data_IF_975987135018
#
_entry.id   IF_975987135018
#
_cell.length_a   1.000
_cell.length_b   1.000
_cell.length_c   1.000
_cell.angle_alpha   90.00
_cell.angle_beta   90.00
_cell.angle_gamma   90.00
#
_symmetry.space_group_name_H-M   'P 1'
#
loop_
_entity.id
_entity.type
_entity.pdbx_description
1 polymer ?
#
# COMPACT_ATOMS: atom_id res chain seq x y z
N UNK A 1 10.65 9.82 8.49
CA UNK A 1 9.82 10.85 7.44
C UNK A 1 8.93 11.17 8.69
N UNK A 2 8.15 10.15 9.39
CA UNK A 2 7.64 10.43 10.59
C UNK A 2 8.06 10.29 11.81
N UNK A 3 9.38 10.86 12.14
CA UNK A 3 9.40 11.05 13.61
C UNK A 3 8.37 11.77 14.26
N UNK A 4 8.87 11.68 15.77
CA UNK A 4 8.01 12.28 16.93
C UNK A 4 7.76 13.90 16.47
N UNK A 5 8.64 15.10 16.33
CA UNK A 5 8.34 16.26 15.86
C UNK A 5 7.88 16.42 14.33
N UNK A 6 7.75 15.23 13.49
CA UNK A 6 7.37 15.75 11.95
C UNK A 6 8.92 17.22 11.61
N UNK A 7 9.55 16.64 11.80
CA UNK A 7 10.89 18.13 11.20
C UNK A 7 10.35 18.13 9.68
N UNK A 8 10.63 16.77 8.78
CA UNK A 8 10.28 16.88 7.56
C UNK A 8 8.84 17.69 7.07
N UNK A 9 7.58 17.85 8.04
CA UNK A 9 6.77 18.26 7.72
C UNK A 9 6.41 19.75 8.44
N UNK A 10 7.28 20.43 9.02
CA UNK A 10 6.56 21.65 9.73
C UNK A 10 5.29 22.27 9.41
N UNK A 11 5.33 23.17 10.60
CA UNK A 11 3.70 23.50 10.55
C UNK A 11 3.74 24.80 9.25
N UNK A 12 4.79 25.57 9.23
CA UNK A 12 5.28 26.46 8.07
C UNK A 12 5.06 26.02 6.88
N UNK A 13 5.11 24.73 6.61
CA UNK A 13 5.09 24.22 4.76
C UNK A 13 3.28 24.00 4.92
N UNK A 14 2.54 23.60 5.64
CA UNK A 14 1.17 23.82 5.62
C UNK A 14 0.58 25.22 5.66
N UNK A 15 1.28 26.17 6.34
CA UNK A 15 0.37 27.28 6.08
C UNK A 15 0.98 27.83 5.02
N UNK A 16 2.06 27.57 4.16
CA UNK A 16 2.24 28.02 2.72
C UNK A 16 1.55 27.30 2.00
N UNK A 17 1.38 26.12 1.99
CA UNK A 17 0.76 25.67 1.08
C UNK A 17 -0.74 25.62 1.05
N UNK A 18 -1.29 25.98 2.24
CA UNK A 18 -2.94 26.72 2.23
C UNK A 18 -2.85 28.08 1.53
N UNK A 19 -1.79 29.13 1.86
CA UNK A 19 -2.05 30.37 1.36
C UNK A 19 -2.02 30.24 -0.61
N UNK A 20 -1.32 29.31 -0.82
CA UNK A 20 -1.43 29.55 -2.22
C UNK A 20 -2.40 28.38 -2.81
N UNK A 21 -3.77 27.90 -1.83
CA UNK A 21 -4.83 27.35 -2.44
C UNK A 21 -4.70 25.89 -2.30
N UNK A 22 -4.09 25.29 -1.57
CA UNK A 22 -3.73 23.51 -1.61
C UNK A 22 -4.78 22.87 -0.73
N UNK A 23 -5.26 21.98 -0.82
CA UNK A 23 -5.96 21.32 0.21
C UNK A 23 -5.78 19.99 0.40
N UNK A 24 -4.96 19.33 -0.58
CA UNK A 24 -4.13 17.91 0.07
C UNK A 24 -2.71 17.75 -0.87
N UNK A 25 -2.48 16.93 0.06
CA UNK A 25 -0.79 16.47 -0.58
C UNK A 25 -1.32 14.99 -0.29
N UNK A 26 -0.06 14.36 -1.47
CA UNK A 26 0.02 12.86 -1.13
C UNK A 26 1.25 12.46 -0.51
N UNK A 27 1.16 11.42 -0.12
CA UNK A 27 2.63 10.88 1.19
C UNK A 27 2.11 9.49 -0.44
N UNK A 28 3.93 9.56 -0.80
CA UNK A 28 4.54 7.98 -0.97
C UNK A 28 4.88 7.03 0.00
N UNK A 29 3.55 6.04 0.29
CA UNK A 29 3.33 5.12 0.98
C UNK A 29 3.74 3.32 0.40
N UNK A 30 4.05 2.63 1.69
CA UNK A 30 4.28 1.56 1.05
C UNK A 30 3.32 0.39 2.27
N UNK A 31 2.33 -0.53 2.03
CA UNK A 31 1.73 -0.49 2.52
C UNK A 31 1.80 -1.64 3.95
N UNK A 32 3.01 -2.73 3.46
CA UNK A 32 3.23 -3.69 4.53
C UNK A 32 4.62 -2.73 5.39
N UNK A 33 4.92 -1.63 5.63
CA UNK A 33 5.26 -0.57 6.48
C UNK A 33 4.47 0.02 7.88
N UNK A 34 3.18 0.17 6.82
CA UNK A 34 1.89 0.51 7.88
C UNK A 34 1.08 -0.51 8.78
N UNK A 35 1.20 -1.81 8.35
CA UNK A 35 0.72 -3.41 8.59
C UNK A 35 1.55 -3.98 9.71
N UNK A 36 1.11 -4.98 11.07
CA UNK A 36 1.91 -5.45 11.60
C UNK A 36 2.25 -7.45 10.74
N UNK A 37 2.97 -7.72 10.84
CA UNK A 37 3.02 -9.46 10.27
C UNK A 37 1.67 -10.02 11.02
N UNK A 38 0.55 -10.67 10.22
CA UNK A 38 0.00 -11.37 10.03
C UNK A 38 0.10 -13.00 10.40
N UNK A 39 -0.64 -13.93 10.75
CA UNK A 39 -0.68 -15.45 10.93
C UNK A 39 -0.55 -16.43 9.58
N UNK A 40 -1.08 -15.42 8.34
CA UNK A 40 -1.13 -15.59 7.25
C UNK A 40 0.55 -15.54 6.66
N UNK A 41 1.46 -15.12 7.03
CA UNK A 41 2.63 -15.20 6.57
C UNK A 41 2.62 -13.42 5.84
N UNK A 42 1.98 -13.03 5.28
CA UNK A 42 2.02 -11.84 4.69
C UNK A 42 2.90 -10.74 5.29
N UNK A 43 3.62 -10.11 4.08
CA UNK A 43 4.67 -9.12 5.04
C UNK A 43 3.66 -7.71 5.77
N UNK A 44 4.53 -7.23 6.99
CA UNK A 44 4.23 -6.44 7.55
C UNK A 44 5.37 -5.92 8.78
N UNK A 45 5.30 -5.30 9.44
CA UNK A 45 6.64 -4.25 9.68
C UNK A 45 6.73 -4.13 11.45
N UNK A 46 7.09 -4.87 12.16
CA UNK A 46 7.12 -4.50 14.08
C UNK A 46 6.84 -3.39 14.14
N UNK A 47 7.26 -2.15 13.31
CA UNK A 47 7.28 -0.60 13.74
C UNK A 47 5.48 -0.80 13.20
N UNK A 48 4.92 -0.85 12.86
CA UNK A 48 3.95 -0.13 11.72
C UNK A 48 3.13 0.65 12.94
N UNK A 49 2.54 0.29 14.25
CA UNK A 49 2.29 1.19 15.15
C UNK A 49 2.72 2.63 15.53
N UNK A 50 3.75 2.41 15.53
CA UNK A 50 4.56 3.65 15.71
C UNK A 50 4.32 4.26 14.61
N UNK A 51 4.93 4.01 12.76
CA UNK A 51 4.55 4.83 11.86
C UNK A 51 3.26 5.30 11.57
N UNK A 52 2.45 4.33 12.17
CA UNK A 52 0.66 4.53 12.15
C UNK A 52 0.75 5.53 13.41
N UNK A 53 0.99 5.77 14.36
CA UNK A 53 0.93 6.79 15.41
C UNK A 53 1.39 8.48 14.48
N UNK A 54 2.47 7.89 14.13
CA UNK A 54 3.25 8.94 13.19
C UNK A 54 2.55 9.68 11.90
N UNK A 55 1.88 9.02 11.37
CA UNK A 55 0.50 9.45 10.09
C UNK A 55 -0.74 10.15 10.59
N UNK A 56 -0.77 9.74 12.32
CA UNK A 56 -2.07 10.19 12.64
C UNK A 56 -1.94 12.01 12.98
N UNK A 57 -0.32 11.78 13.51
CA UNK A 57 0.29 13.43 14.07
C UNK A 57 0.09 14.15 12.76
N UNK A 58 1.01 13.89 11.74
CA UNK A 58 0.82 14.06 10.07
C UNK A 58 -0.58 14.87 9.61
N UNK A 59 -1.35 13.68 9.75
CA UNK A 59 -2.97 14.25 9.40
C UNK A 59 -3.76 15.01 10.10
N UNK A 60 -3.38 15.20 11.60
CA UNK A 60 -3.82 16.18 12.83
C UNK A 60 -3.28 17.29 12.34
N UNK A 61 -1.75 17.55 11.88
CA UNK A 61 -1.18 18.84 11.64
C UNK A 61 -1.49 19.43 10.25
N UNK A 62 -1.98 18.67 9.12
CA UNK A 62 -2.47 19.06 8.02
C UNK A 62 -3.76 19.84 7.82
N UNK A 63 -4.65 18.91 9.24
CA UNK A 63 -6.09 19.31 9.34
C UNK A 63 -6.19 20.97 9.51
N UNK A 64 -5.38 21.01 10.38
CA UNK A 64 -5.47 22.87 11.21
C UNK A 64 -5.32 23.69 9.95
N UNK A 65 -4.90 23.04 8.75
CA UNK A 65 -4.61 24.12 7.20
C UNK A 65 -5.43 23.65 6.75
N UNK A 66 -6.74 22.72 6.61
CA UNK A 66 -7.83 22.50 5.45
C UNK A 66 -7.22 21.31 4.65
N UNK A 67 -5.78 21.26 4.92
CA UNK A 67 -5.19 20.13 3.89
C UNK A 67 -5.41 18.60 4.30
N UNK A 68 -5.95 17.81 3.45
CA UNK A 68 -5.82 16.51 3.65
C UNK A 68 -4.99 15.72 3.13
N UNK A 69 -4.04 14.34 4.16
CA UNK A 69 -2.93 13.36 3.68
C UNK A 69 -3.82 12.69 2.82
N UNK A 70 -3.05 12.00 1.65
CA UNK A 70 -3.75 11.36 0.76
C UNK A 70 -2.51 10.32 0.62
N UNK A 71 -2.96 9.27 0.40
CA UNK A 71 -1.81 8.00 0.54
C UNK A 71 -1.07 7.37 -1.36
N UNK A 72 -0.38 7.45 -1.40
CA UNK A 72 0.36 7.25 -3.09
C UNK A 72 0.29 5.78 -2.79
N UNK A 73 0.29 4.94 -3.27
CA UNK A 73 0.49 3.38 -3.65
C UNK A 73 0.38 2.77 -4.75
N UNK A 74 1.95 1.56 -4.61
CA UNK A 74 2.29 0.72 -5.52
C UNK A 74 2.01 -0.60 -4.65
N UNK A 75 0.70 -0.93 -4.41
CA UNK A 75 0.23 -2.62 -4.02
C UNK A 75 0.18 -3.15 -5.04
N UNK A 76 0.04 -4.80 -4.32
CA UNK A 76 0.84 -5.27 -3.01
C UNK A 76 2.20 -5.03 -4.29
N UNK A 77 3.40 -4.25 -3.49
CA UNK A 77 4.96 -4.72 -3.54
C UNK A 77 5.48 -5.63 -3.65
N UNK A 78 6.37 -6.19 -4.60
CA UNK A 78 7.28 -7.30 -4.82
C UNK A 78 8.18 -7.25 -3.84
N UNK A 79 8.28 -8.57 -2.98
CA UNK A 79 9.24 -9.22 -2.44
C UNK A 79 10.87 -9.97 -2.50
N UNK A 80 11.50 -9.34 -2.05
CA UNK A 80 12.77 -10.35 -2.45
C UNK A 80 12.45 -12.23 -2.33
N UNK A 81 13.01 -12.86 -3.22
CA UNK A 81 13.30 -14.10 -2.90
C UNK A 81 13.22 -14.86 -1.36
N UNK A 82 13.75 -14.49 -1.02
CA UNK A 82 14.03 -14.51 0.52
C UNK A 82 12.78 -14.43 1.57
N UNK A 83 11.98 -13.86 1.09
CA UNK A 83 10.76 -13.76 1.94
C UNK A 83 9.96 -15.15 1.44
N UNK A 84 9.69 -15.75 0.16
CA UNK A 84 9.34 -16.91 -0.23
C UNK A 84 9.71 -18.16 0.62
N UNK A 85 11.41 -18.55 0.26
CA UNK A 85 12.00 -19.65 0.42
C UNK A 85 11.65 -20.12 1.91
N UNK A 86 11.60 -21.42 1.41
CA UNK A 86 11.52 -22.40 2.66
C UNK A 86 10.31 -22.26 3.35
N UNK A 87 9.42 -21.12 2.78
CA UNK A 87 7.84 -21.33 3.13
C UNK A 87 6.70 -21.52 2.43
N UNK A 88 5.94 -22.95 1.84
CA UNK A 88 4.86 -23.28 1.30
C UNK A 88 4.08 -22.09 1.20
N UNK A 89 3.31 -21.87 2.22
CA UNK A 89 1.98 -20.81 2.35
C UNK A 89 2.21 -19.79 1.47
N UNK A 90 4.16 -19.02 1.96
CA UNK A 90 4.11 -17.79 1.50
C UNK A 90 4.70 -17.72 -0.11
N UNK A 91 4.69 -19.04 -0.51
CA UNK A 91 5.40 -19.33 -2.12
C UNK A 91 4.23 -19.70 -2.72
N UNK A 92 2.47 -20.09 -2.24
CA UNK A 92 1.24 -20.06 -2.88
C UNK A 92 1.06 -18.86 -3.18
N UNK A 93 1.38 -17.78 -2.88
CA UNK A 93 1.16 -15.97 -2.74
C UNK A 93 2.18 -15.46 -4.25
N UNK A 94 2.88 -16.53 -4.11
CA UNK A 94 4.00 -15.56 -5.03
C UNK A 94 3.67 -15.37 -6.75
N UNK A 95 3.57 -14.62 -7.35
CA UNK A 95 3.57 -14.64 -8.87
C UNK A 95 4.74 -14.72 -9.63
N UNK A 96 4.74 -13.58 -10.80
CA UNK A 96 6.01 -13.38 -11.67
C UNK A 96 7.31 -13.44 -10.81
N UNK A 97 8.19 -14.01 -11.13
CA UNK A 97 9.74 -12.90 -11.01
C UNK A 97 10.19 -12.33 -12.00
N UNK A 98 11.11 -11.35 -11.22
CA UNK A 98 11.90 -10.61 -12.18
C UNK A 98 12.97 -10.25 -11.21
N UNK A 99 14.42 -10.69 -11.92
CA UNK A 99 15.59 -10.90 -11.13
C UNK A 99 15.19 -11.27 -9.49
N UNK A 100 15.66 -11.38 -8.96
CA UNK A 100 15.53 -11.49 -7.54
C UNK A 100 14.27 -11.79 -6.65
N UNK A 101 13.29 -11.10 -7.49
CA UNK A 101 12.23 -10.11 -6.85
C UNK A 101 10.95 -11.61 -7.48
N UNK A 102 9.72 -11.73 -6.50
CA UNK A 102 9.00 -12.00 -6.49
C UNK A 102 7.25 -11.21 -6.68
N UNK A 103 6.51 -11.44 -7.74
CA UNK A 103 5.50 -10.23 -6.99
C UNK A 103 4.42 -10.97 -6.55
N UNK A 104 3.64 -10.71 -6.09
CA UNK A 104 2.18 -10.78 -5.51
C UNK A 104 1.28 -11.53 -6.81
N UNK A 105 0.79 -13.06 -6.30
CA UNK A 105 -0.52 -12.97 -7.39
C UNK A 105 -1.63 -12.87 -7.18
N UNK A 106 -2.19 -12.00 -7.67
CA UNK A 106 -3.53 -11.57 -7.53
C UNK A 106 -4.88 -12.32 -8.00
N UNK A 107 -4.18 -13.21 -8.38
CA UNK A 107 -5.38 -14.14 -8.98
C UNK A 107 -5.48 -15.17 -7.50
N UNK A 108 -4.65 -15.18 -6.47
CA UNK A 108 -4.69 -15.61 -5.38
C UNK A 108 -5.55 -14.57 -4.49
N UNK A 109 -6.92 -15.24 -3.99
CA UNK A 109 -7.66 -14.46 -3.31
C UNK A 109 -6.77 -14.26 -1.93
N UNK A 110 -6.70 -14.98 -1.30
CA UNK A 110 -5.91 -14.56 0.31
C UNK A 110 -5.05 -13.41 -0.11
N UNK A 111 -4.49 -13.02 -1.24
CA UNK A 111 -3.44 -11.92 -1.91
C UNK A 111 -4.40 -10.51 -1.41
N UNK A 112 -5.79 -10.61 -2.42
CA UNK A 112 -6.65 -9.59 -2.91
C UNK A 112 -7.27 -9.68 -1.18
N UNK A 113 -7.57 -10.65 -0.62
CA UNK A 113 -8.31 -9.94 1.07
C UNK A 113 -7.18 -9.62 1.68
N UNK A 114 -6.14 -10.10 2.14
CA UNK A 114 -5.20 -9.40 2.87
C UNK A 114 -4.80 -7.63 2.08
N UNK A 115 -4.82 -7.34 1.08
CA UNK A 115 -5.06 -6.01 0.58
C UNK A 115 -6.17 -5.21 1.16
N UNK A 116 -7.57 -5.93 1.08
CA UNK A 116 -8.58 -4.79 1.60
C UNK A 116 -8.25 -5.05 3.28
N UNK A 117 -7.88 -6.24 3.80
CA UNK A 117 -7.89 -5.88 5.27
C UNK A 117 -6.84 -4.86 5.83
N UNK A 118 -5.84 -4.82 5.31
CA UNK A 118 -4.88 -4.10 5.66
C UNK A 118 -5.24 -2.28 5.06
N UNK A 119 -5.76 -1.77 4.32
CA UNK A 119 -6.51 -0.99 4.21
C UNK A 119 -7.35 -0.29 4.97
N UNK A 120 -8.24 -0.95 5.22
CA UNK A 120 -9.19 -1.55 5.93
C UNK A 120 -8.38 -1.02 7.81
N UNK A 121 -7.86 -1.77 8.26
CA UNK A 121 -7.10 -1.34 9.30
C UNK A 121 -6.08 0.03 9.65
N UNK A 122 -5.76 0.36 8.30
CA UNK A 122 -4.81 1.60 8.14
C UNK A 122 -6.08 2.76 8.27
N UNK A 123 -7.24 2.77 7.81
CA UNK A 123 -8.50 3.50 7.73
C UNK A 123 -9.33 3.68 8.55
N UNK A 124 -9.11 2.52 9.67
CA UNK A 124 -9.86 2.44 10.94
C UNK A 124 -8.56 2.91 11.63
N UNK A 125 -7.37 2.63 11.73
CA UNK A 125 -6.39 3.46 12.40
C UNK A 125 -5.93 4.94 12.14
N UNK A 126 -6.45 5.54 11.26
CA UNK A 126 -5.66 6.44 10.90
C UNK A 126 -6.71 7.74 10.15
N UNK A 127 -7.85 8.22 10.91
CA UNK A 127 -9.15 9.27 11.06
C UNK A 127 -8.67 10.17 10.32
N UNK A 128 -9.34 10.73 9.28
CA UNK A 128 -8.61 11.92 8.13
C UNK A 128 -7.80 11.39 7.52
N UNK A 129 -7.43 10.97 7.10
CA UNK A 129 -7.11 10.52 5.58
C UNK A 129 -7.96 10.57 3.95
N UNK A 130 -7.33 11.44 3.54
CA UNK A 130 -8.17 11.85 2.35
C UNK A 130 -8.65 11.01 1.49
N UNK A 131 -7.32 10.13 1.21
CA UNK A 131 -8.10 8.88 0.48
C UNK A 131 -6.85 8.59 -0.04
N UNK A 132 -6.87 7.81 -1.47
CA UNK A 132 -5.60 7.19 -2.44
C UNK A 132 -5.89 7.27 -3.74
N UNK A 133 -4.17 7.28 -4.17
CA UNK A 133 -4.03 7.13 -5.17
C UNK A 133 -3.46 6.15 -6.26
N UNK A 134 -3.76 5.49 -6.75
CA UNK A 134 -2.89 3.69 -7.25
C UNK A 134 -2.55 3.96 -8.45
N UNK A 135 -0.90 3.77 -8.36
CA UNK A 135 -0.61 3.31 -9.78
C UNK A 135 -0.51 1.43 -9.95
N UNK A 136 -1.19 0.73 -10.18
CA UNK A 136 -2.08 -0.32 -10.17
C UNK A 136 -0.88 -0.87 -11.71
N UNK A 137 0.05 -1.90 -11.40
CA UNK A 137 0.83 -2.22 -12.16
C UNK A 137 1.45 -1.37 -13.48
N UNK A 138 2.56 -0.42 -12.65
CA UNK A 138 3.43 0.53 -13.08
C UNK A 138 4.92 0.50 -13.36
N UNK A 139 5.64 1.03 -13.27
CA UNK A 139 7.19 0.79 -13.41
C UNK A 139 7.58 -0.18 -12.64
N UNK A 140 7.36 0.09 -10.85
CA UNK A 140 7.57 -0.97 -10.08
C UNK A 140 7.16 -2.62 -10.25
N UNK A 141 7.44 -3.23 -9.55
CA UNK A 141 7.27 -4.49 -9.64
C UNK A 141 6.58 -5.15 -8.47
N UNK A 142 4.93 -4.98 -8.65
CA UNK A 142 3.90 -5.21 -7.68
C UNK A 142 3.15 -6.68 -7.90
N UNK A 143 2.36 -6.36 -8.79
CA UNK A 143 1.68 -8.18 -9.04
C UNK A 143 2.52 -8.52 -10.95
N UNK A 144 1.80 -9.61 -10.66
CA UNK A 144 1.85 -10.28 -12.14
C UNK A 144 1.37 -9.19 -13.08
N UNK A 145 0.62 -8.59 -12.72
CA UNK A 145 0.11 -7.65 -14.14
C UNK A 145 0.83 -6.44 -14.51
N UNK A 146 2.06 -6.33 -13.79
CA UNK A 146 3.31 -5.24 -13.60
C UNK A 146 4.40 -5.83 -15.12
N UNK A 147 4.50 -7.14 -14.95
CA UNK A 147 5.60 -7.76 -15.71
C UNK A 147 5.13 -9.42 -16.02
N UNK A 148 5.27 -9.59 -17.56
CA UNK A 148 5.06 -10.56 -17.95
C UNK A 148 3.61 -11.73 -17.21
N UNK A 149 3.10 -10.81 -17.13
CA UNK A 149 1.42 -11.81 -16.43
C UNK A 149 1.14 -13.26 -17.15
N UNK A 150 2.05 -13.20 -18.61
CA UNK A 150 1.62 -14.50 -19.38
C UNK A 150 2.34 -15.51 -18.76
N UNK A 151 3.20 -15.29 -18.02
CA UNK A 151 4.11 -16.26 -17.08
C UNK A 151 3.53 -16.94 -15.89
N UNK A 152 2.42 -16.12 -15.70
CA UNK A 152 1.77 -16.67 -14.55
C UNK A 152 0.78 -17.93 -14.74
N UNK A 153 0.66 -18.73 -14.07
CA UNK A 153 0.29 -19.67 -14.65
C UNK A 153 -1.70 -19.49 -14.16
N UNK A 154 -1.65 -18.45 -13.41
CA UNK A 154 -2.87 -18.27 -12.82
C UNK A 154 -3.30 -16.79 -13.69
N UNK A 155 -2.47 -15.59 -13.30
CA UNK A 155 -2.87 -14.65 -14.49
C UNK A 155 -3.06 -14.75 -15.48
N UNK A 156 -2.49 -15.57 -16.25
CA UNK A 156 -2.25 -15.84 -17.83
C UNK A 156 -3.65 -16.04 -18.17
N UNK A 157 -4.33 -16.73 -17.82
CA UNK A 157 -5.55 -16.66 -17.75
C UNK A 157 -6.79 -15.90 -17.74
N UNK A 158 -6.59 -14.75 -17.32
CA UNK A 158 -7.73 -13.92 -16.77
C UNK A 158 -7.14 -12.46 -17.87
N UNK A 159 -7.96 -11.78 -17.93
CA UNK A 159 -8.47 -10.73 -18.85
C UNK A 159 -7.27 -9.69 -18.00
N UNK A 160 -6.44 -9.12 -18.69
CA UNK A 160 -5.32 -7.99 -18.02
C UNK A 160 -6.18 -6.85 -17.05
N UNK A 161 -7.22 -6.41 -17.94
CA UNK A 161 -7.69 -5.13 -17.23
C UNK A 161 -8.80 -5.98 -16.17
N UNK A 162 -9.23 -7.19 -15.97
CA UNK A 162 -9.70 -7.86 -15.06
C UNK A 162 -8.92 -7.89 -13.76
N UNK A 163 -7.80 -8.06 -14.06
CA UNK A 163 -6.93 -8.15 -12.96
C UNK A 163 -6.32 -7.32 -12.30
N UNK A 164 -6.10 -5.91 -13.17
CA UNK A 164 -6.06 -4.27 -12.57
C UNK A 164 -6.95 -3.68 -12.02
N UNK A 165 -8.48 -3.92 -12.03
CA UNK A 165 -9.39 -3.80 -11.62
C UNK A 165 -9.83 -4.47 -10.11
N UNK A 166 -9.55 -5.79 -10.34
CA UNK A 166 -9.63 -6.33 -8.80
C UNK A 166 -8.59 -5.81 -7.85
N UNK A 167 -7.08 -5.52 -8.01
CA UNK A 167 -6.64 -4.97 -7.51
C UNK A 167 -6.99 -3.94 -6.75
N UNK A 168 -7.66 -2.42 -7.50
CA UNK A 168 -8.32 -1.43 -7.42
C UNK A 168 -9.55 -2.06 -6.35
N UNK A 169 -10.61 -2.67 -6.44
CA UNK A 169 -11.64 -3.00 -5.73
C UNK A 169 -11.16 -3.58 -4.46
N UNK A 170 -10.27 -4.18 -4.08
CA UNK A 170 -9.73 -4.82 -2.92
C UNK A 170 -9.36 -3.64 -2.24
N UNK A 171 -8.35 -2.63 -2.69
CA UNK A 171 -8.10 -1.20 -2.32
C UNK A 171 -9.31 -1.03 -1.58
N UNK A 172 -10.55 -0.45 -2.63
CA UNK A 172 -11.40 0.24 -2.55
C UNK A 172 -12.57 -0.16 -1.22
N UNK A 173 -12.58 -1.84 -1.02
CA UNK A 173 -12.99 -2.28 -0.06
C UNK A 173 -12.50 -1.87 1.06
N UNK A 174 -11.63 -2.10 1.29
CA UNK A 174 -10.64 -1.24 2.62
C UNK A 174 -10.87 0.12 3.05
N UNK A 175 -11.10 0.83 1.88
CA UNK A 175 -11.21 2.19 2.47
C UNK A 175 -12.36 2.82 2.47
N UNK A 176 -12.91 1.95 2.19
CA UNK A 176 -15.13 2.17 2.62
C UNK A 176 -15.61 1.56 3.97
N UNK A 177 -15.14 0.86 4.01
CA UNK A 177 -15.30 -0.28 5.44
C UNK A 177 -15.45 0.80 6.42
#
# INVERSE_FOLDING_TARGET
LLDEELSSYPEELFRRLQAVGVNGVWLHTVLRTLVAPDDKGFPGDERAAERVAGMNRLVERAAKYGIKIYLYLNEPRAMGEEFFDGDEQRMSYAGTKLGDMYSFCTSNPEVLAWLSRSMEHLFEEVKGLGGVFTITASENHTTCASRNYYDCPRCGKVDYADLIADINRAIERGVHK
#
